data_IF_338676638685
#
_entry.id   IF_338676638685
#
_cell.length_a   1.000
_cell.length_b   1.000
_cell.length_c   1.000
_cell.angle_alpha   90.00
_cell.angle_beta   90.00
_cell.angle_gamma   90.00
#
_symmetry.space_group_name_H-M   'P 1'
#
loop_
_entity.id
_entity.type
_entity.pdbx_description
1 polymer ?
#
# COMPACT_ATOMS: atom_id res chain seq x y z
N UNK A 1 4.56 9.38 11.19
CA UNK A 1 3.67 11.09 10.76
C UNK A 1 4.25 11.19 9.18
N UNK A 2 5.12 11.26 8.90
CA UNK A 2 5.78 11.54 7.62
C UNK A 2 5.22 11.07 6.53
N UNK A 3 4.53 9.75 6.53
CA UNK A 3 4.31 9.15 5.20
C UNK A 3 2.40 10.33 5.27
N UNK A 4 1.32 10.15 6.23
CA UNK A 4 0.58 10.98 5.84
C UNK A 4 1.21 12.35 5.15
N UNK A 5 1.95 12.99 6.04
CA UNK A 5 2.41 14.53 5.28
C UNK A 5 2.64 14.22 3.70
N UNK A 6 3.81 13.62 3.44
CA UNK A 6 4.01 13.29 2.21
C UNK A 6 2.95 12.87 1.05
N UNK A 7 2.00 12.25 1.60
CA UNK A 7 1.12 12.15 0.41
C UNK A 7 0.08 13.05 0.44
N UNK A 8 -0.42 13.95 1.68
CA UNK A 8 -1.12 14.97 1.31
C UNK A 8 -0.28 16.18 0.56
N UNK A 9 1.03 16.18 0.11
CA UNK A 9 1.63 17.22 -0.33
C UNK A 9 1.41 16.64 -1.76
N UNK A 10 2.09 15.71 -2.23
CA UNK A 10 1.52 15.26 -3.51
C UNK A 10 -0.06 14.95 -4.08
N UNK A 11 -0.83 15.04 -3.36
CA UNK A 11 -2.34 14.94 -3.49
C UNK A 11 -2.82 16.71 -3.62
N UNK A 12 -2.11 17.41 -2.93
CA UNK A 12 -2.21 19.09 -3.18
C UNK A 12 -1.33 19.58 -4.44
N UNK A 13 -0.04 19.02 -5.01
CA UNK A 13 0.50 19.22 -6.10
C UNK A 13 0.21 18.74 -7.15
N UNK A 14 -1.03 17.67 -7.48
CA UNK A 14 -1.41 17.27 -8.03
C UNK A 14 -2.80 17.90 -8.66
N UNK A 15 -3.66 18.40 -7.51
CA UNK A 15 -4.83 19.36 -7.89
C UNK A 15 -4.44 20.48 -8.27
N UNK A 16 -2.90 21.25 -8.20
CA UNK A 16 -2.66 22.42 -8.59
C UNK A 16 -2.28 21.94 -10.22
N UNK A 17 -1.40 21.35 -10.54
CA UNK A 17 -0.67 21.24 -11.78
C UNK A 17 -1.71 20.82 -12.41
N UNK A 18 -2.88 19.74 -12.28
CA UNK A 18 -4.00 19.73 -13.40
C UNK A 18 -4.97 20.66 -14.18
N UNK A 19 -5.15 21.77 -12.87
CA UNK A 19 -5.72 22.73 -13.67
C UNK A 19 -4.88 23.87 -14.27
N UNK A 20 -3.87 24.02 -13.69
CA UNK A 20 -2.86 24.54 -14.93
C UNK A 20 -2.73 23.92 -15.94
N UNK A 21 -2.08 22.79 -16.38
CA UNK A 21 -2.10 21.77 -17.14
C UNK A 21 -3.21 22.12 -18.60
N UNK A 22 -4.58 22.03 -17.67
CA UNK A 22 -5.77 22.40 -18.51
C UNK A 22 -6.37 23.80 -18.84
N UNK A 23 -5.79 24.84 -18.27
CA UNK A 23 -5.95 25.84 -18.39
C UNK A 23 -4.80 26.18 -19.53
N UNK A 24 -3.47 26.27 -19.69
CA UNK A 24 -2.39 26.59 -20.05
C UNK A 24 -1.97 26.17 -21.20
N UNK A 25 -1.55 24.76 -21.12
CA UNK A 25 -1.05 23.47 -22.06
C UNK A 25 -1.77 23.25 -23.19
N UNK A 26 -3.74 23.28 -22.65
CA UNK A 26 -4.18 22.61 -23.69
C UNK A 26 -4.27 23.58 -24.56
N UNK A 27 -4.19 24.97 -24.76
CA UNK A 27 -4.24 26.10 -25.79
C UNK A 27 -3.39 25.97 -26.73
N UNK A 28 -1.94 25.80 -26.38
CA UNK A 28 -1.14 25.43 -27.21
C UNK A 28 -0.87 24.38 -28.20
N UNK A 29 -1.48 24.25 -29.50
CA UNK A 29 -1.93 23.23 -30.18
C UNK A 29 -0.27 22.33 -30.62
N UNK A 30 0.68 22.99 -30.35
CA UNK A 30 2.25 21.86 -30.37
C UNK A 30 2.21 20.94 -29.61
N UNK A 31 1.22 21.44 -28.20
CA UNK A 31 1.91 20.98 -26.46
C UNK A 31 0.75 19.87 -26.55
N UNK A 32 -0.26 19.74 -27.39
CA UNK A 32 -1.25 18.95 -26.75
C UNK A 32 -0.99 17.33 -26.34
N UNK A 33 -0.39 17.17 -27.48
CA UNK A 33 0.22 15.54 -26.78
C UNK A 33 0.79 15.15 -25.36
N UNK A 34 1.49 16.73 -25.06
CA UNK A 34 2.43 16.73 -23.91
C UNK A 34 1.29 16.89 -22.52
N UNK A 35 0.55 17.75 -23.02
CA UNK A 35 -0.76 18.14 -21.94
C UNK A 35 -1.38 16.99 -21.56
N UNK A 36 -1.50 16.14 -22.21
CA UNK A 36 -2.81 14.63 -22.10
C UNK A 36 -2.07 13.37 -21.31
N UNK A 37 -0.51 13.69 -21.48
CA UNK A 37 0.30 12.59 -20.81
C UNK A 37 0.66 13.18 -18.77
N UNK A 38 0.89 14.91 -18.99
CA UNK A 38 1.05 15.77 -18.11
C UNK A 38 -0.16 15.53 -17.22
N UNK A 39 -1.32 15.82 -17.60
CA UNK A 39 -3.00 15.63 -17.09
C UNK A 39 -3.16 13.82 -16.20
N UNK A 40 -2.93 13.34 -17.25
CA UNK A 40 -2.61 11.57 -16.59
C UNK A 40 -1.65 11.77 -15.33
N UNK A 41 -0.67 12.19 -15.33
CA UNK A 41 0.13 12.07 -14.23
C UNK A 41 -0.37 12.69 -13.50
N UNK A 42 -1.05 13.68 -13.63
CA UNK A 42 -1.69 14.67 -12.21
C UNK A 42 -2.48 13.74 -12.12
N UNK A 43 -3.81 13.40 -12.35
CA UNK A 43 -4.75 12.62 -11.71
C UNK A 43 -4.34 11.35 -11.28
N UNK A 44 -3.32 10.86 -11.62
CA UNK A 44 -2.77 9.56 -11.14
C UNK A 44 -2.25 9.90 -10.04
N UNK A 45 -1.64 10.74 -9.09
CA UNK A 45 -0.93 11.08 -8.16
C UNK A 45 -2.08 12.26 -7.20
N UNK A 46 -3.50 12.91 -8.02
CA UNK A 46 -4.32 12.82 -7.00
C UNK A 46 -4.48 11.47 -6.48
N UNK A 47 -4.84 10.48 -7.32
CA UNK A 47 -5.70 9.01 -6.86
C UNK A 47 -4.93 8.57 -5.40
N UNK A 48 -3.05 8.31 -6.21
CA UNK A 48 -2.25 7.82 -5.13
C UNK A 48 -2.18 9.27 -3.61
N UNK A 49 -1.85 10.05 -3.80
CA UNK A 49 -1.66 11.44 -3.10
C UNK A 49 -2.71 10.99 -2.41
N UNK A 50 -4.45 10.75 -2.55
CA UNK A 50 -5.60 10.95 -1.92
C UNK A 50 -5.72 9.37 -1.23
N UNK A 51 -5.68 8.35 -1.61
CA UNK A 51 -5.20 6.93 -1.04
C UNK A 51 -4.78 7.20 0.25
N UNK A 52 -3.73 7.64 -0.26
CA UNK A 52 -2.25 7.64 0.92
C UNK A 52 -2.42 8.58 1.71
N UNK A 53 -2.90 9.87 1.86
CA UNK A 53 -3.42 10.65 2.90
C UNK A 53 -4.71 10.32 3.59
N UNK A 54 -5.66 9.40 3.02
CA UNK A 54 -6.73 9.02 3.42
C UNK A 54 -6.24 7.83 4.31
N UNK A 55 -5.44 7.30 4.70
CA UNK A 55 -5.03 6.34 5.45
C UNK A 55 -5.81 5.16 4.79
N UNK A 56 -5.78 4.47 3.72
CA UNK A 56 -6.31 3.02 2.72
C UNK A 56 -4.63 2.89 3.57
N UNK A 57 -4.10 2.31 5.14
CA UNK A 57 -3.13 1.92 5.56
C UNK A 57 -3.92 0.21 5.20
N UNK A 58 -3.10 -0.06 3.57
CA UNK A 58 -2.93 -1.34 3.24
C UNK A 58 -2.43 -2.01 4.81
N UNK A 59 -3.04 -2.41 5.49
CA UNK A 59 -2.31 -3.76 6.58
C UNK A 59 -2.71 -4.97 5.30
N UNK A 60 -1.39 -4.84 4.73
CA UNK A 60 -0.99 -6.65 4.70
C UNK A 60 -1.01 -6.86 5.69
N UNK A 61 -1.46 -6.72 7.28
CA UNK A 61 -1.42 -7.72 8.33
C UNK A 61 -1.66 -9.65 7.57
N UNK A 62 -0.51 -9.57 6.73
CA UNK A 62 -0.51 -10.73 7.32
C UNK A 62 -0.06 -10.82 8.54
N UNK A 63 -0.94 -11.21 9.61
CA UNK A 63 -0.64 -11.37 11.17
C UNK A 63 0.55 -11.73 10.95
N UNK A 64 1.24 -10.46 11.88
CA UNK A 64 2.28 -10.08 12.48
C UNK A 64 2.72 -11.13 13.52
N UNK A 65 1.72 -11.54 14.26
CA UNK A 65 1.75 -12.17 15.45
C UNK A 65 2.33 -13.73 15.05
N UNK A 66 3.39 -14.00 15.82
CA UNK A 66 4.18 -15.65 15.58
C UNK A 66 3.16 -17.09 16.37
N UNK A 67 2.68 -17.87 15.62
CA UNK A 67 1.92 -18.68 15.89
C UNK A 67 2.62 -19.18 17.66
N UNK A 68 1.94 -18.57 18.66
CA UNK A 68 2.23 -18.90 19.89
C UNK A 68 2.67 -20.07 20.21
N UNK A 69 2.08 -21.46 19.62
CA UNK A 69 2.63 -22.65 19.56
C UNK A 69 4.17 -23.18 19.02
N UNK A 70 4.47 -23.02 17.72
CA UNK A 70 5.30 -23.09 17.46
C UNK A 70 6.49 -21.61 17.20
N UNK A 71 6.18 -20.81 18.61
CA UNK A 71 6.90 -19.31 18.41
C UNK A 71 7.17 -18.91 17.03
N UNK A 72 6.66 -19.00 15.97
CA UNK A 72 7.34 -18.61 14.14
C UNK A 72 8.38 -19.97 13.26
N UNK A 73 8.37 -20.57 14.37
CA UNK A 73 9.22 -22.06 13.80
C UNK A 73 8.67 -22.39 12.74
N UNK A 74 6.90 -23.00 12.44
CA UNK A 74 6.29 -23.64 11.54
C UNK A 74 6.68 -24.70 11.99
N UNK A 75 7.61 -25.44 12.67
CA UNK A 75 7.71 -26.67 13.16
C UNK A 75 7.40 -26.79 14.67
N UNK A 76 7.53 -28.26 15.07
CA UNK A 76 7.24 -28.69 16.60
C UNK A 76 8.79 -29.57 16.84
N UNK A 77 10.00 -29.28 17.28
CA UNK A 77 10.84 -30.15 17.73
C UNK A 77 10.64 -31.11 18.47
N UNK A 78 10.42 -32.24 18.02
CA UNK A 78 10.46 -33.46 18.77
C UNK A 78 11.70 -34.94 18.15
N UNK A 79 12.54 -34.57 18.67
CA UNK A 79 14.05 -35.22 19.43
C UNK A 79 14.78 -36.11 18.01
N UNK A 80 13.31 -36.03 16.95
CA UNK A 80 14.41 -37.08 15.58
C UNK A 80 13.28 -36.91 14.34
N UNK A 81 12.22 -36.71 14.83
CA UNK A 81 11.26 -35.66 13.48
C UNK A 81 10.72 -34.47 13.46
N UNK A 82 11.07 -33.63 13.29
CA UNK A 82 10.38 -32.03 12.84
C UNK A 82 9.09 -32.65 12.09
N UNK A 83 8.34 -32.21 12.97
CA UNK A 83 6.57 -32.36 12.57
C UNK A 83 6.31 -30.69 12.75
N UNK A 84 5.66 -30.58 10.96
CA UNK A 84 4.46 -29.45 10.85
C UNK A 84 3.73 -29.02 11.70
N UNK A 85 4.09 -27.45 12.14
CA UNK A 85 3.00 -27.58 13.51
C UNK A 85 1.51 -27.43 13.10
N UNK A 86 1.05 -27.98 13.43
CA UNK A 86 -0.84 -28.23 13.02
C UNK A 86 -1.22 -26.78 13.54
N UNK A 87 -1.26 -26.12 14.33
CA UNK A 87 -1.89 -24.93 14.78
C UNK A 87 -1.30 -23.73 13.42
N UNK A 88 -0.11 -23.83 12.84
CA UNK A 88 -0.02 -22.66 11.68
C UNK A 88 -0.10 -22.98 10.53
N UNK A 89 -0.16 -24.81 9.99
CA UNK A 89 -0.40 -25.45 8.87
C UNK A 89 1.73 -25.41 8.46
N UNK A 90 2.25 -24.80 9.12
CA UNK A 90 3.90 -24.61 8.94
C UNK A 90 4.34 -23.17 8.97
N UNK A 91 3.51 -22.42 8.60
CA UNK A 91 3.46 -20.81 7.92
C UNK A 91 4.34 -20.78 9.61
N UNK A 92 4.30 -20.65 10.74
CA UNK A 92 4.84 -19.94 11.46
C UNK A 92 4.23 -19.18 12.08
N UNK A 93 3.32 -18.38 11.27
CA UNK A 93 2.21 -17.40 11.75
C UNK A 93 1.15 -17.87 12.44
N UNK A 94 0.82 -16.88 13.17
CA UNK A 94 -1.13 -16.81 13.86
C UNK A 94 -1.79 -17.01 12.69
N UNK A 95 -2.91 -17.76 12.56
CA UNK A 95 -4.02 -17.65 11.52
C UNK A 95 -4.86 -16.56 12.23
N UNK A 96 -5.57 -16.05 11.42
CA UNK A 96 -6.42 -15.08 11.91
C UNK A 96 -7.68 -15.33 12.47
N UNK A 97 -7.32 -16.12 13.79
CA UNK A 97 -8.19 -16.84 14.65
C UNK A 97 -9.37 -15.56 14.61
N UNK A 98 -10.72 -16.02 14.32
CA UNK A 98 -11.77 -15.67 14.66
C UNK A 98 -11.82 -14.89 16.13
N UNK A 99 -11.90 -13.73 16.03
CA UNK A 99 -11.98 -12.57 17.37
C UNK A 99 -13.47 -13.08 18.25
N UNK A 100 -13.55 -14.01 18.87
CA UNK A 100 -14.96 -14.13 19.42
C UNK A 100 -14.17 -13.64 21.31
#
# INVERSE_FOLDING_TARGET
MDRKKKGLTFAILGILLFPLSLMLLLQIPDFYLGSLVIMFIAVVLIGLGGALAKGYDIKLETTTEECYFCKGSGTIDGKENSEVCPRCGGTGKALPEEST
#
